data_IF_039949214629
#
_entry.id   IF_039949214629
#
_cell.length_a   1.000
_cell.length_b   1.000
_cell.length_c   1.000
_cell.angle_alpha   90.00
_cell.angle_beta   90.00
_cell.angle_gamma   90.00
#
_symmetry.space_group_name_H-M   'P 1'
#
loop_
_entity.id
_entity.type
_entity.pdbx_description
1 polymer ?
#
# COMPACT_ATOMS: atom_id res chain seq x y z
N UNK A 1 29.30 -12.54 17.94
CA UNK A 1 28.48 -11.43 17.31
C UNK A 1 27.12 -11.76 16.91
N UNK A 2 26.12 -10.74 17.94
CA UNK A 2 24.62 -10.41 18.11
C UNK A 2 24.43 -10.45 16.56
N UNK A 3 23.60 -11.59 16.49
CA UNK A 3 23.17 -11.67 15.24
C UNK A 3 21.78 -10.83 14.82
N UNK A 4 21.11 -9.93 16.60
CA UNK A 4 19.91 -9.70 16.90
C UNK A 4 19.66 -8.15 15.96
N UNK A 5 20.30 -7.27 15.36
CA UNK A 5 19.88 -6.30 15.46
C UNK A 5 20.01 -5.62 13.50
N UNK A 6 19.66 -6.73 12.84
CA UNK A 6 19.10 -6.46 11.27
C UNK A 6 17.42 -6.50 11.12
N UNK A 7 16.79 -6.81 12.41
CA UNK A 7 15.26 -6.51 11.93
C UNK A 7 14.86 -5.30 11.93
N UNK A 8 14.28 -5.13 11.04
CA UNK A 8 13.53 -3.85 10.29
C UNK A 8 12.55 -3.77 11.57
N UNK A 9 12.76 -2.47 11.93
CA UNK A 9 11.37 -1.74 12.80
C UNK A 9 10.10 -1.77 12.37
N UNK A 10 9.84 -1.92 11.65
CA UNK A 10 8.13 -2.40 10.84
C UNK A 10 8.14 -3.94 11.32
N UNK A 11 9.15 -5.00 11.82
CA UNK A 11 8.77 -6.21 12.36
C UNK A 11 8.25 -6.47 14.13
N UNK A 12 7.91 -5.39 14.38
CA UNK A 12 7.66 -5.20 15.86
C UNK A 12 5.80 -4.66 15.58
N UNK A 13 5.51 -5.35 15.60
CA UNK A 13 3.47 -5.52 16.09
C UNK A 13 3.42 -6.51 16.91
N UNK A 14 3.31 -6.49 18.72
CA UNK A 14 2.88 -6.92 19.41
C UNK A 14 1.08 -7.24 19.34
N UNK A 15 0.93 -7.87 17.82
CA UNK A 15 -0.78 -8.07 17.67
C UNK A 15 -0.36 -9.39 17.84
N UNK A 16 -1.62 -10.22 18.95
CA UNK A 16 -1.61 -11.73 19.50
C UNK A 16 -1.93 -11.92 18.19
N UNK A 17 -1.93 -12.96 17.36
CA UNK A 17 -1.97 -13.62 16.24
C UNK A 17 -3.18 -14.07 16.30
N UNK A 18 -3.90 -13.34 15.25
CA UNK A 18 -5.28 -13.84 15.00
C UNK A 18 -5.89 -15.35 14.78
N UNK A 19 -6.43 -15.61 15.54
CA UNK A 19 -6.99 -17.20 15.59
C UNK A 19 -6.89 -17.63 14.26
N UNK A 20 -6.64 -19.00 13.69
CA UNK A 20 -6.56 -19.14 12.46
C UNK A 20 -8.23 -19.42 11.84
N UNK A 21 -8.79 -19.01 12.84
CA UNK A 21 -10.88 -19.07 12.93
C UNK A 21 -11.35 -17.61 11.76
N UNK A 22 -10.17 -16.66 11.69
CA UNK A 22 -10.44 -15.36 10.71
C UNK A 22 -9.64 -15.35 9.77
N UNK A 23 -9.82 -16.22 9.00
CA UNK A 23 -9.73 -15.97 7.37
C UNK A 23 -11.19 -16.52 6.58
N UNK A 24 -11.70 -15.10 7.06
CA UNK A 24 -13.15 -14.84 6.13
C UNK A 24 -12.70 -14.65 5.00
N UNK A 25 -12.83 -15.59 3.67
CA UNK A 25 -12.70 -15.08 2.41
C UNK A 25 -13.75 -13.85 2.41
N UNK A 26 -13.32 -12.51 2.87
CA UNK A 26 -13.72 -11.30 1.99
C UNK A 26 -13.23 -11.38 0.44
N UNK A 27 -13.91 -12.25 -0.39
CA UNK A 27 -13.60 -11.17 -1.91
C UNK A 27 -13.33 -9.89 -1.50
N UNK A 28 -12.01 -9.67 -1.92
CA UNK A 28 -11.80 -8.46 -1.62
C UNK A 28 -12.18 -7.78 -2.98
N UNK A 29 -13.75 -7.40 -3.14
CA UNK A 29 -14.20 -6.72 -4.00
C UNK A 29 -12.68 -5.48 -5.27
N UNK A 30 -12.47 -5.99 -6.22
CA UNK A 30 -11.03 -5.13 -6.38
C UNK A 30 -11.61 -3.84 -6.77
N UNK A 31 -10.80 -3.03 -6.39
CA UNK A 31 -11.42 -1.77 -6.71
C UNK A 31 -9.92 -1.04 -7.43
N UNK A 32 -10.46 0.08 -8.22
CA UNK A 32 -9.22 0.66 -8.88
C UNK A 32 -9.24 2.01 -8.21
N UNK A 33 -7.67 2.84 -8.21
CA UNK A 33 -7.68 4.35 -7.92
C UNK A 33 -8.58 5.08 -9.21
N UNK A 34 -9.25 6.03 -8.92
CA UNK A 34 -9.28 6.93 -10.25
C UNK A 34 -9.11 8.54 -9.30
N UNK A 35 -9.55 9.69 -10.30
CA UNK A 35 -8.76 10.90 -10.30
C UNK A 35 -10.43 11.36 -9.94
N UNK A 36 -10.46 12.19 -8.17
CA UNK A 36 -11.66 12.74 -8.17
C UNK A 36 -12.01 13.75 -9.45
N UNK A 37 -11.25 14.34 -10.09
CA UNK A 37 -11.84 15.52 -10.88
C UNK A 37 -11.87 14.99 -12.79
N UNK A 38 -11.26 14.12 -12.76
CA UNK A 38 -11.70 13.35 -14.58
C UNK A 38 -11.86 11.81 -14.60
N UNK A 39 -11.61 11.21 -13.66
CA UNK A 39 -11.64 9.63 -13.30
C UNK A 39 -11.20 9.10 -14.06
N UNK A 40 -9.67 9.40 -14.68
CA UNK A 40 -9.09 8.50 -15.33
C UNK A 40 -8.30 8.23 -14.12
N UNK A 41 -8.02 6.50 -14.48
CA UNK A 41 -6.93 5.81 -13.49
C UNK A 41 -5.41 6.28 -13.98
N UNK A 42 -5.00 7.12 -14.71
CA UNK A 42 -3.93 7.41 -14.38
C UNK A 42 -3.66 8.31 -13.31
N UNK A 43 -3.02 8.02 -11.87
CA UNK A 43 -2.66 8.90 -11.17
C UNK A 43 -1.20 8.18 -10.96
N UNK A 44 -0.38 9.19 -10.12
CA UNK A 44 0.74 8.54 -9.50
C UNK A 44 0.20 8.93 -7.82
N UNK A 45 0.71 7.99 -7.24
CA UNK A 45 0.60 8.29 -6.08
C UNK A 45 2.19 8.12 -5.30
N UNK A 46 2.56 8.51 -3.76
CA UNK A 46 3.46 8.29 -3.32
C UNK A 46 3.80 7.49 -2.90
N UNK A 47 4.40 6.90 -2.34
CA UNK A 47 4.99 5.31 -1.65
C UNK A 47 6.18 5.29 -1.46
N UNK A 48 6.41 4.77 -0.15
CA UNK A 48 7.58 4.31 0.62
C UNK A 48 8.18 3.00 0.48
N UNK A 49 9.48 2.63 0.03
CA UNK A 49 10.04 1.19 -0.17
C UNK A 49 11.22 1.29 0.97
N UNK A 50 11.23 -0.01 0.94
CA UNK A 50 12.06 -0.49 2.35
C UNK A 50 12.60 -1.68 1.80
N UNK A 51 13.79 -1.60 2.60
CA UNK A 51 14.70 -2.59 2.62
C UNK A 51 14.72 -4.16 3.33
N UNK A 52 13.99 -5.21 2.64
CA UNK A 52 14.15 -6.41 2.91
C UNK A 52 15.30 -7.21 3.13
N UNK A 53 15.46 -7.82 4.42
CA UNK A 53 16.79 -8.30 4.77
C UNK A 53 16.44 -9.98 3.71
N UNK A 54 15.22 -10.65 4.01
CA UNK A 54 15.08 -11.11 4.03
C UNK A 54 15.34 -11.99 2.60
N UNK A 55 14.40 -11.13 1.72
CA UNK A 55 14.34 -11.09 0.42
C UNK A 55 15.28 -10.41 -0.22
N UNK A 56 16.30 -9.79 0.00
CA UNK A 56 17.32 -9.17 -0.37
C UNK A 56 17.33 -8.03 -1.56
N UNK A 57 15.99 -7.69 -1.17
CA UNK A 57 15.58 -5.99 -2.49
C UNK A 57 14.93 -5.07 -1.92
N UNK A 58 14.18 -4.26 -2.39
CA UNK A 58 13.07 -2.87 -1.68
C UNK A 58 11.90 -3.41 -2.31
N UNK A 59 11.33 -3.22 -1.19
CA UNK A 59 9.56 -3.76 -1.18
C UNK A 59 8.88 -2.69 -1.00
N UNK A 60 7.50 -2.49 -1.27
CA UNK A 60 6.53 -1.58 -1.19
C UNK A 60 6.25 -1.42 -0.06
N UNK A 61 6.19 -0.69 1.72
CA UNK A 61 5.86 -0.68 2.53
C UNK A 61 5.22 0.51 3.19
N UNK A 62 4.63 0.92 2.16
CA UNK A 62 3.33 1.86 2.47
C UNK A 62 3.20 2.37 0.88
N UNK A 63 1.85 3.17 0.90
CA UNK A 63 1.20 4.20 -0.07
C UNK A 63 0.69 5.61 0.82
N UNK A 64 0.55 6.19 0.06
CA UNK A 64 0.27 7.75 0.41
C UNK A 64 -0.71 8.16 -0.32
N UNK A 65 -2.66 8.43 0.21
CA UNK A 65 -3.61 8.88 -0.58
C UNK A 65 -3.09 10.21 -0.87
N UNK A 66 -2.35 11.18 -0.38
CA UNK A 66 -1.92 12.62 -0.64
C UNK A 66 -0.28 12.48 -0.15
N UNK A 67 0.41 13.50 -0.99
CA UNK A 67 -0.16 14.23 -2.25
C UNK A 67 -0.61 13.13 -3.27
N UNK A 68 -1.50 13.44 -4.67
CA UNK A 68 -1.08 12.55 -5.71
C UNK A 68 -1.61 13.14 -6.77
N UNK A 69 -1.14 12.59 -7.98
CA UNK A 69 -0.91 13.70 -9.16
C UNK A 69 -1.84 12.57 -10.50
N UNK A 70 -2.60 13.67 -11.32
CA UNK A 70 -3.08 12.90 -12.13
C UNK A 70 -2.40 12.98 -13.74
N UNK A 71 -1.98 12.36 -13.93
CA UNK A 71 -1.53 12.82 -15.79
C UNK A 71 -2.51 13.41 -16.42
N UNK A 72 -3.53 13.24 -16.87
CA UNK A 72 -4.75 13.50 -17.49
C UNK A 72 -4.76 14.72 -17.15
N UNK A 73 -5.22 15.40 -15.71
CA UNK A 73 -5.10 16.93 -14.87
C UNK A 73 -3.85 17.81 -15.30
N UNK A 74 -2.84 17.05 -15.53
CA UNK A 74 -1.58 17.63 -15.40
C UNK A 74 -1.56 18.23 -13.90
N UNK A 75 -1.89 18.00 -12.61
CA UNK A 75 -2.04 18.24 -11.71
C UNK A 75 -2.47 17.38 -10.47
N UNK A 76 -1.93 18.47 -9.45
CA UNK A 76 -2.57 17.63 -7.73
C UNK A 76 -4.29 16.91 -8.14
N UNK A 77 -4.38 15.84 -7.45
CA UNK A 77 -5.89 15.11 -7.85
C UNK A 77 -6.38 14.28 -5.92
N UNK A 78 -7.39 14.37 -5.56
CA UNK A 78 -8.13 13.54 -4.75
C UNK A 78 -7.87 12.30 -5.39
N UNK A 79 -8.06 10.98 -4.68
CA UNK A 79 -7.75 9.51 -5.02
C UNK A 79 -9.20 8.99 -5.03
N UNK A 80 -10.08 8.39 -5.29
CA UNK A 80 -11.39 7.84 -5.06
C UNK A 80 -11.66 6.23 -5.70
N UNK A 81 -11.99 5.66 -5.26
CA UNK A 81 -12.02 4.35 -5.23
C UNK A 81 -13.13 3.57 -5.97
N UNK A 82 -13.10 3.14 -6.61
CA UNK A 82 -14.57 2.58 -7.90
C UNK A 82 -13.92 1.38 -7.87
N UNK A 83 -15.09 0.55 -7.62
CA UNK A 83 -15.26 -0.82 -7.20
C UNK A 83 -15.08 -1.37 -8.73
N UNK A 84 -14.49 -2.19 -9.44
CA UNK A 84 -14.41 -3.25 -10.21
C UNK A 84 -14.88 -4.43 -10.56
N UNK A 85 -16.34 -4.78 -10.98
CA UNK A 85 -17.41 -5.62 -11.11
C UNK A 85 -16.68 -6.74 -12.13
#
# INVERSE_FOLDING_TARGET
MREALLLNPFNASPEPAPSPAQRVNRRATRSTPVCSNCQSDDIVSHAVAQWSNEAQEWQLANTFDQPAHCNGCNGPCGIVWLPLN
#
